data_IF_154559004803
#
_entry.id   IF_154559004803
#
_cell.length_a   1.000
_cell.length_b   1.000
_cell.length_c   1.000
_cell.angle_alpha   90.00
_cell.angle_beta   90.00
_cell.angle_gamma   90.00
#
_symmetry.space_group_name_H-M   'P 1'
#
loop_
_entity.id
_entity.type
_entity.pdbx_description
1 polymer ?
#
# COMPACT_ATOMS: atom_id res chain seq x y z
N UNK A 1 7.07 -21.10 -1.96
CA UNK A 1 7.82 -21.98 -0.72
C UNK A 1 8.87 -20.44 0.28
N UNK A 2 8.53 -20.88 1.40
CA UNK A 2 8.69 -19.85 2.32
C UNK A 2 10.42 -20.23 2.63
N UNK A 3 10.75 -19.14 2.94
CA UNK A 3 12.32 -18.56 2.98
C UNK A 3 12.63 -19.06 4.81
N UNK A 4 11.58 -18.91 5.81
CA UNK A 4 11.94 -19.63 6.94
C UNK A 4 12.68 -17.78 7.66
N UNK A 5 12.15 -16.85 6.98
CA UNK A 5 13.09 -15.54 7.43
C UNK A 5 11.53 -14.27 7.46
N UNK A 6 11.32 -13.41 8.49
CA UNK A 6 10.31 -12.30 8.06
C UNK A 6 11.02 -11.22 7.43
N UNK A 7 10.02 -10.45 6.51
CA UNK A 7 10.46 -9.08 6.39
C UNK A 7 10.61 -8.66 7.55
N UNK A 8 10.77 -7.17 7.35
CA UNK A 8 10.82 -5.73 8.33
C UNK A 8 9.29 -5.84 9.25
N UNK A 9 8.71 -5.93 8.32
CA UNK A 9 7.31 -5.67 8.84
C UNK A 9 6.86 -7.36 9.80
N UNK A 10 7.59 -8.04 9.63
CA UNK A 10 7.39 -9.38 10.39
C UNK A 10 6.65 -10.69 9.79
N UNK A 11 6.48 -10.37 8.80
CA UNK A 11 5.42 -11.47 7.66
C UNK A 11 6.83 -12.09 6.94
N UNK A 12 6.05 -13.33 6.72
CA UNK A 12 7.09 -14.79 6.32
C UNK A 12 7.17 -14.24 4.87
N UNK A 13 8.70 -14.05 4.65
CA UNK A 13 8.84 -14.06 3.04
C UNK A 13 9.24 -15.09 2.24
N UNK A 14 8.59 -14.96 0.68
CA UNK A 14 8.07 -16.16 0.24
C UNK A 14 9.41 -16.02 -1.03
N UNK A 15 9.85 -17.45 -1.54
CA UNK A 15 10.86 -17.33 -2.63
C UNK A 15 9.99 -17.21 -4.13
N UNK A 16 9.03 -17.12 -4.16
CA UNK A 16 8.29 -16.90 -5.65
C UNK A 16 6.86 -16.53 -5.34
N UNK A 17 6.51 -15.82 -6.12
CA UNK A 17 5.31 -15.46 -6.32
C UNK A 17 4.52 -16.19 -7.48
N UNK A 18 2.86 -16.47 -7.44
CA UNK A 18 2.38 -17.13 -8.38
C UNK A 18 2.98 -18.36 -8.87
N UNK A 19 3.07 -19.24 -7.25
CA UNK A 19 3.66 -20.72 -7.32
C UNK A 19 3.65 -21.40 -6.29
N UNK A 20 2.10 -21.80 -6.22
CA UNK A 20 1.65 -22.28 -5.18
C UNK A 20 1.67 -21.67 -3.50
N UNK A 21 2.17 -20.21 -3.53
CA UNK A 21 2.35 -19.86 -2.39
C UNK A 21 1.24 -18.80 -1.51
N UNK A 22 1.44 -17.70 -0.87
CA UNK A 22 -0.17 -16.86 -0.75
C UNK A 22 0.58 -15.78 -1.31
N UNK A 23 1.23 -15.68 -1.85
CA UNK A 23 1.52 -14.45 -2.95
C UNK A 23 1.10 -14.51 -4.44
N UNK A 24 0.33 -13.69 -4.64
CA UNK A 24 -0.26 -14.23 -6.20
C UNK A 24 -0.63 -12.27 -7.19
N UNK A 25 -0.58 -12.50 -8.26
CA UNK A 25 -1.04 -11.48 -9.37
C UNK A 25 -2.78 -11.33 -9.11
N UNK A 26 -2.76 -10.24 -8.19
CA UNK A 26 -4.30 -9.45 -7.76
C UNK A 26 -4.76 -8.62 -9.08
N UNK A 27 -5.53 -8.98 -9.81
CA UNK A 27 -6.59 -8.15 -10.89
C UNK A 27 -6.33 -6.39 -9.70
N UNK A 28 -6.26 -5.34 -10.83
CA UNK A 28 -6.89 -4.39 -9.87
C UNK A 28 -7.74 -3.18 -10.91
N UNK A 29 -9.21 -3.25 -10.21
CA UNK A 29 -10.62 -3.16 -11.11
C UNK A 29 -10.51 -1.32 -11.07
N UNK A 30 -10.25 -1.12 -12.60
CA UNK A 30 -10.99 -0.32 -13.40
C UNK A 30 -9.37 0.44 -13.22
N UNK A 31 -8.36 -0.32 -13.62
CA UNK A 31 -7.04 0.35 -14.32
C UNK A 31 -6.92 -0.58 -15.26
N UNK A 32 -5.68 -0.02 -16.15
CA UNK A 32 -5.65 -0.47 -17.47
C UNK A 32 -4.51 -1.76 -16.83
N UNK A 33 -4.14 -1.75 -15.95
CA UNK A 33 -2.54 -2.78 -15.04
C UNK A 33 -3.42 -4.14 -15.46
N UNK A 34 -2.69 -5.16 -15.80
CA UNK A 34 -2.99 -6.54 -15.59
C UNK A 34 -2.63 -7.11 -14.17
N UNK A 35 -2.44 -6.53 -13.36
CA UNK A 35 -2.86 -6.74 -11.78
C UNK A 35 -1.13 -6.54 -11.04
N UNK A 36 -0.91 -6.73 -9.66
CA UNK A 36 -0.23 -6.61 -8.99
C UNK A 36 -0.18 -8.05 -8.38
N UNK A 37 1.42 -8.28 -8.02
CA UNK A 37 1.70 -9.08 -6.85
C UNK A 37 2.22 -8.77 -5.61
N UNK A 38 0.91 -9.46 -4.48
CA UNK A 38 0.65 -9.27 -3.11
C UNK A 38 0.53 -10.41 -2.95
N UNK A 39 0.45 -10.54 -1.50
CA UNK A 39 0.02 -11.70 -0.27
C UNK A 39 -1.60 -11.07 -0.37
N UNK A 40 -2.40 -12.72 -0.87
CA UNK A 40 -3.25 -12.80 -0.66
C UNK A 40 -4.18 -12.32 0.99
N UNK A 41 -5.50 -12.04 0.56
CA UNK A 41 -6.38 -12.31 1.85
C UNK A 41 -6.33 -10.64 2.36
N UNK A 42 -6.39 -10.31 3.59
CA UNK A 42 -6.83 -8.89 4.26
C UNK A 42 -5.49 -7.66 3.32
N UNK A 43 -4.31 -7.99 3.28
CA UNK A 43 -3.26 -7.94 3.00
C UNK A 43 -3.65 -7.51 1.23
N UNK A 44 -3.90 -7.97 0.95
CA UNK A 44 -4.76 -7.33 -0.79
C UNK A 44 -5.41 -6.56 -0.91
N UNK A 45 -6.51 -6.93 -0.17
CA UNK A 45 -7.94 -5.85 0.11
C UNK A 45 -7.44 -4.33 0.50
N UNK A 46 -6.72 -4.76 1.50
CA UNK A 46 -5.57 -2.85 1.99
C UNK A 46 -5.14 -2.44 0.90
N UNK A 47 -3.61 -3.61 0.19
CA UNK A 47 -2.92 -2.57 -0.64
C UNK A 47 -3.49 -2.17 -2.09
N UNK A 48 -4.38 -3.00 -2.42
CA UNK A 48 -5.55 -2.42 -3.84
C UNK A 48 -6.10 -1.46 -3.61
N UNK A 49 -7.02 -1.58 -2.74
CA UNK A 49 -7.48 -0.06 -2.18
C UNK A 49 -6.48 1.33 -2.03
N UNK A 50 -5.39 1.20 -1.94
CA UNK A 50 -4.28 2.18 -1.76
C UNK A 50 -4.05 2.19 -3.35
N UNK A 51 -4.13 1.34 -4.37
CA UNK A 51 -3.47 1.57 -5.23
C UNK A 51 -4.11 2.14 -6.14
N UNK A 52 -5.65 2.04 -6.19
CA UNK A 52 -6.55 2.23 -6.94
C UNK A 52 -7.27 3.75 -6.61
N UNK A 53 -7.28 4.40 -5.41
CA UNK A 53 -7.23 5.73 -4.84
C UNK A 53 -6.14 6.42 -5.46
N UNK A 54 -4.10 6.03 -5.51
CA UNK A 54 -4.26 6.79 -6.08
C UNK A 54 -4.23 6.76 -7.63
N UNK A 55 -4.01 5.64 -8.41
CA UNK A 55 -4.97 5.88 -9.71
C UNK A 55 -6.28 7.13 -10.00
N UNK A 56 -6.80 7.35 -9.36
CA UNK A 56 -8.01 7.83 -9.57
C UNK A 56 -7.51 9.13 -9.32
N UNK A 57 -7.12 9.38 -7.59
CA UNK A 57 -6.91 10.94 -7.00
C UNK A 57 -5.52 11.56 -7.19
N UNK A 58 -4.72 10.73 -7.80
CA UNK A 58 -3.10 11.77 -7.66
C UNK A 58 -2.45 11.63 -9.10
N UNK A 59 -2.18 9.93 -9.52
CA UNK A 59 -1.98 10.07 -11.37
C UNK A 59 -2.57 8.34 -11.88
N UNK A 60 -3.12 8.87 -12.77
CA UNK A 60 -3.16 7.50 -13.53
C UNK A 60 -2.48 6.23 -13.91
N UNK A 61 -2.43 5.56 -13.42
CA UNK A 61 -1.46 4.23 -13.56
C UNK A 61 -1.09 3.54 -14.87
N UNK A 62 0.00 3.64 -15.83
CA UNK A 62 0.42 2.62 -16.71
C UNK A 62 1.09 1.66 -16.19
N UNK A 63 1.72 0.89 -17.49
CA UNK A 63 2.54 -0.38 -17.47
C UNK A 63 3.69 -0.02 -16.58
N UNK A 64 4.03 -0.61 -16.19
CA UNK A 64 5.48 -0.37 -15.52
C UNK A 64 5.28 0.58 -14.31
N UNK A 65 4.26 1.36 -14.07
CA UNK A 65 4.37 2.16 -12.66
C UNK A 65 3.87 1.09 -11.48
N UNK A 66 3.93 0.17 -11.35
CA UNK A 66 3.92 -0.37 -9.91
C UNK A 66 4.27 -1.90 -9.98
N UNK A 67 5.40 -1.85 -8.60
CA UNK A 67 5.95 -3.39 -8.57
C UNK A 67 5.01 -3.63 -6.87
N UNK A 68 4.93 -5.03 -7.02
CA UNK A 68 4.40 -5.51 -6.04
C UNK A 68 5.46 -6.30 -5.67
N UNK A 69 5.46 -7.87 -5.58
CA UNK A 69 6.19 -8.88 -4.92
C UNK A 69 7.86 -8.77 -5.66
N UNK A 70 8.79 -8.82 -4.92
CA UNK A 70 9.89 -9.19 -5.32
C UNK A 70 11.02 -9.91 -4.33
N UNK A 71 12.21 -10.78 -5.64
CA UNK A 71 12.48 -11.90 -4.94
C UNK A 71 12.92 -11.30 -3.76
N UNK A 72 13.24 -12.10 -2.02
CA UNK A 72 13.71 -12.30 -1.29
C UNK A 72 15.52 -11.09 -1.43
N UNK A 73 16.12 -12.33 -2.45
CA UNK A 73 17.05 -11.97 -2.99
C UNK A 73 17.77 -10.44 -3.87
N UNK A 74 16.43 -9.44 -3.96
CA UNK A 74 16.44 -8.46 -4.58
C UNK A 74 16.39 -7.47 -3.78
N UNK A 75 15.64 -7.83 -2.62
CA UNK A 75 15.46 -6.01 -1.48
C UNK A 75 16.44 -6.35 -0.54
N UNK A 76 16.77 -4.90 0.19
CA UNK A 76 17.38 -4.81 1.44
C UNK A 76 16.79 -4.95 2.55
N UNK A 77 17.85 -6.27 2.84
CA UNK A 77 16.99 -6.57 4.14
C UNK A 77 17.12 -5.08 5.15
N UNK A 78 16.13 -4.93 6.19
CA UNK A 78 16.35 -4.18 7.19
C UNK A 78 15.63 -2.91 7.06
N UNK A 79 15.41 -2.95 5.75
CA UNK A 79 14.82 -1.62 5.19
C UNK A 79 13.17 -2.04 5.03
N UNK A 80 12.51 -0.99 5.13
CA UNK A 80 10.77 -1.22 4.51
C UNK A 80 10.59 -1.53 2.85
N UNK A 81 11.10 -1.65 2.03
CA UNK A 81 11.47 -2.48 1.18
C UNK A 81 11.39 -3.92 0.94
N UNK A 82 11.69 -4.15 2.33
CA UNK A 82 11.84 -6.05 2.01
C UNK A 82 10.56 -6.71 2.12
N UNK A 83 9.63 -5.68 2.92
CA UNK A 83 7.90 -5.81 2.73
C UNK A 83 7.37 -6.33 1.37
N UNK A 84 7.88 -5.85 0.52
CA UNK A 84 7.71 -7.05 -0.92
C UNK A 84 8.18 -8.03 -1.25
N UNK A 85 8.98 -8.24 -0.51
CA UNK A 85 9.73 -10.11 -0.37
C UNK A 85 8.56 -10.72 0.05
N UNK A 86 7.59 -10.26 1.04
CA UNK A 86 6.64 -11.15 1.86
C UNK A 86 5.12 -10.76 1.08
N UNK A 87 5.41 -10.10 -0.04
CA UNK A 87 3.85 -9.66 -0.85
C UNK A 87 3.56 -8.91 0.42
N UNK A 88 3.68 -7.52 1.01
CA UNK A 88 3.15 -7.07 1.96
C UNK A 88 3.14 -5.31 1.73
N UNK A 89 4.00 -4.80 0.97
CA UNK A 89 4.25 -3.76 0.24
C UNK A 89 3.87 -3.58 -1.52
N UNK A 90 4.27 -2.22 -1.82
CA UNK A 90 3.69 -1.99 -3.39
C UNK A 90 4.55 -0.74 -3.63
N UNK A 91 5.73 -0.19 -4.90
CA UNK A 91 6.06 0.66 -5.24
C UNK A 91 5.18 1.01 -6.02
N UNK A 92 4.26 2.97 -5.75
CA UNK A 92 3.93 3.23 -6.66
C UNK A 92 4.77 4.02 -7.27
N UNK A 93 4.85 3.80 -8.89
CA UNK A 93 5.89 4.90 -9.50
C UNK A 93 7.31 5.36 -9.14
N UNK A 94 7.90 4.40 -9.10
CA UNK A 94 8.96 4.26 -8.24
C UNK A 94 10.34 5.07 -9.50
N UNK A 95 9.76 5.10 -10.50
CA UNK A 95 10.86 5.79 -11.07
C UNK A 95 10.54 7.15 -11.35
N UNK A 96 9.16 8.09 -10.77
CA UNK A 96 9.19 9.35 -10.41
C UNK A 96 9.35 9.80 -9.09
N UNK A 97 9.19 8.65 -8.19
CA UNK A 97 9.95 9.01 -6.95
C UNK A 97 11.00 7.94 -6.29
N UNK A 98 12.28 8.22 -6.88
CA UNK A 98 13.13 7.30 -6.08
C UNK A 98 13.30 7.40 -4.57
N UNK A 99 14.33 6.25 -4.57
CA UNK A 99 14.40 5.86 -2.83
C UNK A 99 15.83 6.90 -2.50
N UNK A 100 15.26 7.66 -1.22
CA UNK A 100 16.28 8.20 -0.94
C UNK A 100 15.69 10.21 -0.90
N UNK A 101 15.49 10.01 -1.72
CA UNK A 101 14.13 11.40 -1.49
C UNK A 101 13.20 11.83 -1.51
N UNK A 102 12.74 13.36 -1.10
CA UNK A 102 11.85 13.72 -0.93
C UNK A 102 11.55 14.68 -1.72
N UNK A 103 9.88 15.21 -1.52
CA UNK A 103 9.76 16.32 -2.33
C UNK A 103 8.90 15.85 -4.13
N UNK A 104 8.70 14.86 -4.25
CA UNK A 104 8.10 14.30 -5.54
C UNK A 104 6.92 14.74 -5.89
N UNK A 105 6.17 14.49 -5.11
CA UNK A 105 4.29 14.59 -4.51
C UNK A 105 4.21 16.21 -4.34
N UNK A 106 3.73 16.85 -5.13
CA UNK A 106 2.81 18.34 -4.65
C UNK A 106 2.03 18.21 -3.34
N UNK A 107 2.13 19.39 -2.89
CA UNK A 107 1.49 19.52 -1.47
C UNK A 107 -0.24 19.03 -1.66
N UNK A 108 -1.39 19.31 -2.69
CA UNK A 108 -2.43 18.89 -2.84
C UNK A 108 -2.42 17.18 -2.79
N UNK A 109 -1.59 16.92 -3.68
CA UNK A 109 -1.02 15.16 -3.32
C UNK A 109 -0.76 14.19 -2.30
N UNK A 110 -0.27 15.46 -1.70
CA UNK A 110 0.53 14.62 0.07
C UNK A 110 -0.95 14.60 0.68
N UNK A 111 -1.98 15.91 1.06
CA UNK A 111 -3.00 15.66 1.37
C UNK A 111 -3.78 14.46 0.69
N UNK A 112 -4.42 14.19 -0.14
CA UNK A 112 -4.94 12.66 -1.00
C UNK A 112 -4.03 11.28 -0.42
N UNK A 113 -2.94 11.44 -0.13
CA UNK A 113 -2.14 10.17 0.61
C UNK A 113 -2.65 10.21 1.63
N UNK A 114 -2.37 11.15 2.46
CA UNK A 114 -2.78 11.48 3.95
C UNK A 114 -4.60 10.75 4.26
N UNK A 115 -5.03 11.10 3.26
CA UNK A 115 -6.42 10.81 2.98
C UNK A 115 -6.71 9.06 2.91
N UNK A 116 -5.78 8.84 1.81
CA UNK A 116 -5.79 7.51 1.84
C UNK A 116 -5.43 6.36 2.86
N UNK A 117 -4.44 7.17 3.68
CA UNK A 117 -3.58 6.54 4.35
C UNK A 117 -4.90 6.73 5.80
N UNK A 118 -5.69 7.36 5.98
CA UNK A 118 -6.77 7.61 6.74
C UNK A 118 -7.75 6.59 7.01
N UNK A 119 -7.75 6.56 5.78
CA UNK A 119 -9.19 5.46 5.38
C UNK A 119 -8.64 3.84 5.85
N UNK A 120 -7.16 3.48 5.87
CA UNK A 120 -6.16 2.37 6.83
C UNK A 120 -5.90 2.39 7.31
N UNK A 121 -6.87 3.67 8.57
CA UNK A 121 -6.60 3.29 9.67
C UNK A 121 -5.47 3.10 10.46
N UNK A 122 -4.31 3.31 9.65
CA UNK A 122 -2.74 3.30 10.15
C UNK A 122 -2.43 1.45 9.98
N UNK A 123 -3.24 0.73 9.19
CA UNK A 123 -2.90 -0.37 8.67
C UNK A 123 -1.76 -0.94 7.65
N UNK A 124 -1.93 0.46 7.19
CA UNK A 124 -1.11 0.75 6.11
C UNK A 124 0.11 1.96 6.37
N UNK A 125 1.34 2.17 6.30
CA UNK A 125 1.95 3.10 6.08
C UNK A 125 2.75 3.35 5.02
N UNK A 126 3.24 4.88 4.72
CA UNK A 126 3.70 5.82 3.58
C UNK A 126 5.23 5.35 3.57
N UNK A 127 6.07 4.78 2.85
CA UNK A 127 7.87 5.10 3.29
C UNK A 127 8.58 6.33 2.59
N UNK A 128 7.54 7.27 2.46
CA UNK A 128 7.92 8.88 2.45
C UNK A 128 7.80 9.07 3.56
N UNK A 129 7.35 8.53 5.06
CA UNK A 129 7.46 9.10 6.28
C UNK A 129 8.49 8.41 7.17
N UNK A 130 9.42 7.46 6.40
CA UNK A 130 10.43 6.84 7.27
C UNK A 130 11.66 7.34 6.99
N UNK A 131 12.54 7.17 7.93
CA UNK A 131 13.51 8.26 8.28
C UNK A 131 14.65 7.81 6.89
N UNK A 132 14.77 6.91 5.92
CA UNK A 132 15.02 7.19 4.94
C UNK A 132 14.12 7.06 3.87
N UNK A 133 13.85 8.29 3.41
CA UNK A 133 12.84 8.31 2.71
C UNK A 133 12.40 7.11 1.35
N UNK A 134 11.34 6.42 1.06
CA UNK A 134 10.73 5.94 -0.09
C UNK A 134 9.80 6.36 -0.35
N UNK A 135 9.26 7.55 -1.27
CA UNK A 135 8.10 7.99 -1.86
C UNK A 135 6.88 7.44 -2.37
N UNK A 136 7.89 6.00 -3.22
CA UNK A 136 7.05 5.18 -3.49
C UNK A 136 6.31 4.17 -3.07
N UNK A 137 6.85 3.76 -2.06
CA UNK A 137 6.66 3.05 -0.97
C UNK A 137 5.42 2.65 -0.31
N UNK A 138 4.50 1.74 -0.54
CA UNK A 138 3.19 2.29 0.58
C UNK A 138 3.05 0.20 1.35
N UNK A 139 3.10 0.16 2.31
CA UNK A 139 3.46 -1.37 3.19
C UNK A 139 2.33 -1.10 4.16
N UNK A 140 2.22 -3.26 4.54
CA UNK A 140 1.20 -2.87 6.02
C UNK A 140 2.24 -2.66 7.13
N UNK A 141 1.10 -2.14 7.97
CA UNK A 141 2.48 -1.63 9.09
C UNK A 141 2.20 -2.25 10.70
N UNK A 142 1.35 -3.40 10.04
CA UNK A 142 0.61 -4.82 11.60
C UNK A 142 1.52 -5.97 11.07
N UNK A 143 1.90 -6.39 12.31
CA UNK A 143 2.23 -7.73 12.53
C UNK A 143 1.13 -8.89 11.31
N UNK A 144 1.46 -9.77 10.92
CA UNK A 144 0.58 -11.21 11.01
C UNK A 144 -0.28 -11.55 12.14
N UNK A 145 -1.77 -11.46 11.88
CA UNK A 145 -2.91 -11.63 12.69
C UNK A 145 -3.32 -11.03 13.73
N UNK A 146 -2.83 -9.03 13.15
CA UNK A 146 -3.39 -8.39 13.96
C UNK A 146 -5.05 -7.61 12.67
N UNK A 147 -5.81 -8.03 13.83
CA UNK A 147 -7.40 -7.66 13.93
C UNK A 147 -8.01 -6.45 13.13
N UNK A 148 -6.90 -5.55 13.25
CA UNK A 148 -7.17 -3.79 13.38
C UNK A 148 -7.64 -4.38 11.18
N UNK A 149 -5.90 -4.89 10.66
CA UNK A 149 -6.20 -4.98 9.35
C UNK A 149 -7.24 -5.69 8.43
N UNK A 150 -7.75 -6.78 9.18
CA UNK A 150 -9.30 -7.94 8.87
C UNK A 150 -10.37 -6.65 9.16
N UNK A 151 -10.66 -6.11 10.01
CA UNK A 151 -11.15 -5.06 10.28
C UNK A 151 -11.38 -3.30 9.07
N UNK A 152 -10.45 -3.36 8.58
CA UNK A 152 -9.90 -2.42 7.71
C UNK A 152 -10.52 -2.83 6.54
N UNK A 153 -9.86 -4.55 5.69
CA UNK A 153 -10.57 -5.16 4.81
C UNK A 153 -11.69 -5.37 5.07
N UNK A 154 -12.41 -5.95 5.81
CA UNK A 154 -14.11 -5.84 5.95
C UNK A 154 -14.75 -4.69 5.42
N UNK A 155 -14.10 -3.49 5.92
CA UNK A 155 -14.62 -2.23 5.16
C UNK A 155 -14.92 -2.04 4.15
N UNK A 156 -13.08 -2.56 3.46
CA UNK A 156 -13.32 -1.60 2.13
C UNK A 156 -14.03 -2.90 1.13
N UNK A 157 -14.26 -4.43 2.01
CA UNK A 157 -15.59 -5.09 1.22
C UNK A 157 -16.78 -4.88 1.22
N UNK A 158 -17.07 -4.08 1.89
CA UNK A 158 -18.44 -3.37 2.45
C UNK A 158 -18.91 -2.53 1.49
N UNK A 159 -17.83 -1.42 1.10
CA UNK A 159 -17.54 -0.46 0.18
C UNK A 159 -17.77 -0.84 -1.57
N UNK A 160 -16.53 -1.91 -1.52
CA UNK A 160 -16.66 -2.71 -2.87
C UNK A 160 -17.89 -3.29 -3.58
N UNK A 161 -19.16 -3.72 -2.13
CA UNK A 161 -20.17 -4.12 -2.35
C UNK A 161 -21.48 -3.13 -2.31
N UNK A 162 -21.38 -2.07 -2.08
CA UNK A 162 -21.82 -1.02 -2.10
C UNK A 162 -21.64 0.25 -3.23
N UNK A 163 -22.28 0.02 -4.51
CA UNK A 163 -22.24 1.06 -5.41
C UNK A 163 -22.32 3.05 -4.85
N UNK A 164 -21.13 3.39 -5.42
CA UNK A 164 -21.18 5.15 -4.73
C UNK A 164 -20.66 4.72 -3.86
N UNK A 165 -19.64 3.89 -2.90
CA UNK A 165 -19.15 3.67 -2.04
C UNK A 165 -17.61 3.43 -2.51
N UNK A 166 -16.21 4.00 -1.54
CA UNK A 166 -14.81 3.81 -2.13
C UNK A 166 -13.84 4.19 -3.06
N UNK A 167 -13.09 3.38 -3.49
CA UNK A 167 -11.68 3.96 -4.28
C UNK A 167 -12.59 4.87 -5.81
N UNK A 168 -12.60 6.22 -5.51
CA UNK A 168 -12.92 6.82 -6.60
C UNK A 168 -14.69 7.89 -6.43
N UNK A 169 -15.33 7.35 -4.98
CA UNK A 169 -16.33 8.10 -4.83
C UNK A 169 -16.04 8.44 -3.55
N UNK A 170 -14.73 8.81 -3.22
CA UNK A 170 -14.98 9.76 -1.40
C UNK A 170 -15.08 11.04 -1.39
N UNK A 171 -15.38 11.26 0.11
CA UNK A 171 -15.66 12.48 0.51
C UNK A 171 -14.58 13.66 0.10
N UNK A 172 -14.54 14.44 -0.40
CA UNK A 172 -13.27 15.58 -0.65
C UNK A 172 -12.18 15.55 0.55
N UNK A 173 -10.63 15.33 0.28
CA UNK A 173 -9.64 14.96 1.20
C UNK A 173 -9.58 16.56 1.92
N UNK A 174 -9.65 17.44 1.15
CA UNK A 174 -9.74 19.13 2.09
C UNK A 174 -10.47 19.33 2.94
N UNK A 175 -11.68 18.13 3.07
CA UNK A 175 -12.77 18.90 3.99
C UNK A 175 -11.82 18.40 5.78
N UNK A 176 -12.14 19.72 6.55
CA UNK A 176 -11.68 20.21 7.81
C UNK A 176 -11.56 18.38 8.93
N UNK A 177 -12.46 17.67 8.76
CA UNK A 177 -12.27 16.54 9.33
C UNK A 177 -11.89 15.70 8.82
N UNK A 178 -11.50 15.25 7.68
CA UNK A 178 -10.73 14.36 6.78
C UNK A 178 -9.12 14.47 6.99
N UNK A 179 -9.00 16.31 6.86
CA UNK A 179 -7.46 16.51 7.26
C UNK A 179 -7.15 16.40 8.30
N UNK A 180 -7.83 16.83 9.68
CA UNK A 180 -7.37 16.43 11.38
C UNK A 180 -7.22 14.63 11.49
N UNK A 181 -8.06 13.93 11.09
CA UNK A 181 -7.88 12.54 11.08
C UNK A 181 -7.09 11.99 10.63
N UNK A 182 -6.29 12.44 9.16
CA UNK A 182 -4.87 12.38 8.57
C UNK A 182 -3.63 12.66 9.42
N UNK A 183 -3.90 13.95 9.75
CA UNK A 183 -3.03 14.69 10.49
C UNK A 183 -2.59 13.91 11.84
N UNK A 184 -3.83 13.28 12.52
CA UNK A 184 -3.82 12.62 13.98
C UNK A 184 -3.14 11.37 13.60
N UNK A 185 -3.31 10.64 12.50
CA UNK A 185 -2.93 9.45 11.95
C UNK A 185 -1.34 9.71 12.02
N UNK A 186 -0.71 10.85 10.56
CA UNK A 186 0.65 11.24 10.40
C UNK A 186 1.31 11.19 12.10
N UNK A 187 0.76 12.27 12.84
CA UNK A 187 1.54 11.94 14.41
C UNK A 187 1.77 10.60 14.91
N UNK A 188 0.68 9.46 14.95
CA UNK A 188 0.64 8.33 15.51
C UNK A 188 1.70 7.56 14.89
N UNK A 189 2.08 7.71 13.25
CA UNK A 189 3.48 6.81 12.72
C UNK A 189 4.14 7.54 12.33
N UNK A 190 4.58 8.74 13.03
CA UNK A 190 5.99 9.74 13.18
C UNK A 190 7.19 8.35 13.44
#
# INVERSE_FOLDING_TARGET
MYTGKPSKNGWEMEKVADGGGTIWTRPLPGTALGGVQVRLGDVETALVHVIRRFHYEIDELRRDDLIGWRRPGDVRKGLAESNQASGTAVQIRPGFYPSGQRGGFFANQVVVIRDILADCEGVVRWGGDDPKPDEALFYIDVKPGNEQLTQVANKFRAWTATPGVGAGASADPFQPKRRQTAERLARRQS
#
